data_IF_347248555516
#
_entry.id   IF_347248555516
#
_cell.length_a   1.000
_cell.length_b   1.000
_cell.length_c   1.000
_cell.angle_alpha   90.00
_cell.angle_beta   90.00
_cell.angle_gamma   90.00
#
_symmetry.space_group_name_H-M   'P 1'
#
loop_
_entity.id
_entity.type
_entity.pdbx_description
1 polymer ?
#
# COMPACT_ATOMS: atom_id res chain seq x y z
N UNK A 1 24.24 4.91 0.89
CA UNK A 1 23.18 3.88 0.76
C UNK A 1 21.92 3.15 0.12
N UNK A 2 22.29 2.83 -0.82
CA UNK A 2 20.96 3.05 -1.93
C UNK A 2 19.43 2.12 -1.30
N UNK A 3 18.82 2.43 -0.96
CA UNK A 3 17.38 2.19 -0.69
C UNK A 3 17.13 0.63 -0.63
N UNK A 4 17.46 0.26 -2.30
CA UNK A 4 17.48 -1.20 -2.46
C UNK A 4 18.30 -1.98 -2.06
N UNK A 5 19.81 -1.84 -1.94
CA UNK A 5 20.49 -2.56 -0.91
C UNK A 5 19.83 -2.79 0.96
N UNK A 6 19.49 -1.66 1.28
CA UNK A 6 18.74 -1.27 2.50
C UNK A 6 17.92 -2.50 2.32
N UNK A 7 16.89 -2.86 1.92
CA UNK A 7 15.90 -3.18 1.44
C UNK A 7 16.58 -5.00 1.41
N UNK A 8 17.06 -5.15 0.37
CA UNK A 8 18.22 -6.84 0.43
C UNK A 8 18.28 -7.22 1.74
N UNK A 9 18.72 -6.72 2.49
CA UNK A 9 19.61 -6.68 3.64
C UNK A 9 18.34 -6.63 4.73
N UNK A 10 17.21 -5.88 4.82
CA UNK A 10 16.31 -6.32 5.60
C UNK A 10 15.05 -7.40 5.32
N UNK A 11 15.49 -7.79 3.97
CA UNK A 11 14.31 -8.80 4.10
C UNK A 11 15.08 -10.61 4.09
N UNK A 12 16.67 -10.18 3.75
CA UNK A 12 17.40 -11.56 4.03
C UNK A 12 17.66 -11.59 5.57
N UNK A 13 17.74 -10.63 6.67
CA UNK A 13 17.38 -11.02 7.89
C UNK A 13 16.19 -11.27 8.38
N UNK A 14 14.97 -11.09 7.91
CA UNK A 14 13.81 -11.68 8.51
C UNK A 14 13.00 -12.99 8.04
N UNK A 15 13.66 -13.59 6.87
CA UNK A 15 13.36 -15.05 5.86
C UNK A 15 11.98 -14.55 5.32
N UNK A 16 11.95 -13.17 5.11
CA UNK A 16 10.35 -13.47 4.45
C UNK A 16 10.13 -13.71 2.33
N UNK A 17 9.22 -13.98 2.75
CA UNK A 17 9.36 -14.61 1.18
C UNK A 17 8.53 -13.51 0.24
N UNK A 18 9.31 -13.16 -0.81
CA UNK A 18 8.97 -11.99 -1.48
C UNK A 18 8.96 -12.30 -3.21
N UNK A 19 8.19 -11.34 -4.06
CA UNK A 19 8.61 -11.70 -5.47
C UNK A 19 8.44 -9.94 -5.92
N UNK A 20 9.60 -9.84 -7.11
CA UNK A 20 9.56 -8.81 -7.79
C UNK A 20 7.95 -8.20 -8.02
N UNK A 21 7.92 -6.74 -7.99
CA UNK A 21 6.58 -6.27 -8.39
C UNK A 21 7.00 -5.03 -9.06
N UNK A 22 5.66 -4.79 -9.89
CA UNK A 22 5.65 -3.59 -10.65
C UNK A 22 4.56 -2.83 -10.38
N UNK A 23 4.67 -1.53 -9.62
CA UNK A 23 2.87 -0.82 -9.55
C UNK A 23 3.34 0.06 -11.21
N UNK A 24 2.12 -0.10 -11.49
CA UNK A 24 1.73 0.89 -12.80
C UNK A 24 0.70 1.50 -13.07
N UNK A 25 0.07 2.86 -13.71
CA UNK A 25 -1.01 3.35 -14.15
C UNK A 25 -1.63 2.21 -14.99
N UNK A 26 -2.97 2.21 -15.56
CA UNK A 26 -3.86 1.36 -16.63
C UNK A 26 -3.14 1.66 -17.89
N UNK A 27 -2.59 2.85 -17.81
CA UNK A 27 -2.23 3.44 -18.91
C UNK A 27 -0.58 2.94 -19.53
N UNK A 28 -0.01 2.62 -18.30
CA UNK A 28 1.67 2.02 -18.21
C UNK A 28 2.43 3.66 -18.02
N UNK A 29 1.62 4.73 -17.77
CA UNK A 29 2.67 5.74 -17.62
C UNK A 29 3.37 5.71 -16.09
N UNK A 30 3.10 5.21 -15.48
CA UNK A 30 4.06 5.09 -14.02
C UNK A 30 4.58 4.20 -13.79
N UNK A 31 5.81 3.30 -14.10
CA UNK A 31 6.39 1.94 -14.03
C UNK A 31 6.93 2.32 -12.80
N UNK A 32 6.70 1.73 -11.87
CA UNK A 32 7.45 1.33 -10.27
C UNK A 32 8.05 0.59 -10.19
N UNK A 33 8.92 -0.10 -9.83
CA UNK A 33 9.97 -1.09 -9.53
C UNK A 33 9.64 -1.83 -7.97
N UNK A 34 9.10 -2.35 -7.19
CA UNK A 34 8.57 -2.84 -6.29
C UNK A 34 8.97 -3.81 -5.44
N UNK A 35 8.29 -4.73 -4.62
CA UNK A 35 8.42 -5.94 -3.99
C UNK A 35 6.96 -6.48 -3.26
N UNK A 36 6.33 -7.57 -4.05
CA UNK A 36 5.47 -7.99 -3.05
C UNK A 36 5.86 -9.43 -2.14
N UNK A 37 5.20 -9.19 -1.22
CA UNK A 37 5.55 -9.66 0.38
C UNK A 37 4.44 -10.72 1.39
N UNK A 38 5.16 -11.53 1.18
CA UNK A 38 3.77 -13.07 0.92
C UNK A 38 4.24 -13.71 2.81
N UNK A 39 2.78 -13.99 3.48
CA UNK A 39 2.42 -14.18 4.70
C UNK A 39 4.00 -13.40 5.66
N UNK A 40 3.47 -12.25 5.37
CA UNK A 40 4.34 -10.97 6.20
C UNK A 40 2.73 -10.34 7.54
N UNK A 41 3.12 -10.38 8.60
CA UNK A 41 2.06 -9.54 9.33
C UNK A 41 1.72 -7.64 8.79
N UNK A 42 0.71 -7.15 8.79
CA UNK A 42 0.35 -6.45 8.28
C UNK A 42 1.12 -5.06 9.03
N UNK A 43 0.99 -5.25 10.22
CA UNK A 43 1.51 -4.18 11.10
C UNK A 43 3.19 -4.07 10.95
N UNK A 44 4.20 -5.32 10.63
CA UNK A 44 5.43 -5.32 10.15
C UNK A 44 5.36 -4.65 9.09
N UNK A 45 4.93 -4.57 7.74
CA UNK A 45 4.82 -4.06 6.48
C UNK A 45 4.24 -2.75 6.30
N UNK A 46 3.46 -2.37 7.57
CA UNK A 46 3.01 -1.15 7.83
C UNK A 46 4.61 0.14 8.00
N UNK A 47 5.03 -0.66 9.34
CA UNK A 47 5.91 -0.01 10.19
C UNK A 47 7.50 -0.13 8.99
N UNK A 48 7.75 -1.15 8.00
CA UNK A 48 8.64 -0.75 6.97
C UNK A 48 8.15 0.22 6.03
N UNK A 49 6.84 0.17 5.32
CA UNK A 49 6.50 1.05 4.36
C UNK A 49 6.56 2.68 4.81
N UNK A 50 6.06 2.86 6.35
CA UNK A 50 6.88 4.17 6.57
C UNK A 50 8.29 4.55 7.17
N UNK A 51 9.22 3.47 7.21
CA UNK A 51 10.72 3.34 6.98
C UNK A 51 11.30 3.74 5.87
N UNK A 52 10.90 3.18 4.82
CA UNK A 52 10.57 3.59 3.50
C UNK A 52 10.26 4.73 2.83
N UNK A 53 9.56 5.70 3.25
CA UNK A 53 8.42 6.59 3.06
C UNK A 53 7.82 6.33 1.64
N UNK A 54 7.19 5.19 1.81
CA UNK A 54 6.15 4.58 1.08
C UNK A 54 4.78 5.66 1.75
N UNK A 55 3.88 6.39 0.52
CA UNK A 55 2.75 6.91 1.13
C UNK A 55 1.70 5.73 1.05
N UNK A 56 1.66 4.46 0.33
CA UNK A 56 0.67 3.55 0.65
C UNK A 56 1.47 2.24 0.39
N UNK A 57 0.59 1.52 0.90
CA UNK A 57 0.87 -0.31 0.09
C UNK A 57 -0.30 -0.49 -0.02
N UNK A 58 -0.06 -1.76 -1.10
CA UNK A 58 -1.64 -2.82 -1.58
C UNK A 58 -1.10 -4.22 -0.93
N UNK A 59 -2.21 -3.93 -0.11
CA UNK A 59 -2.45 -5.45 0.42
C UNK A 59 -3.92 -6.70 0.10
N UNK A 60 -3.82 -7.66 0.34
CA UNK A 60 -4.89 -8.40 0.45
C UNK A 60 -4.82 -9.56 1.33
N UNK A 61 -5.71 -10.41 2.14
CA UNK A 61 -5.52 -11.64 1.92
C UNK A 61 -5.89 -12.54 0.69
N UNK A 62 -5.24 -14.03 0.92
CA UNK A 62 -5.64 -15.06 0.05
C UNK A 62 -6.73 -14.99 -0.71
N UNK A 63 -7.09 -14.90 -1.61
CA UNK A 63 -8.81 -15.28 -2.39
C UNK A 63 -9.99 -13.25 -2.02
N UNK A 64 -9.16 -12.45 -1.17
CA UNK A 64 -9.42 -11.06 -1.37
C UNK A 64 -9.31 -10.08 -2.00
N UNK A 65 -9.95 -9.19 -2.63
CA UNK A 65 -9.84 -7.86 -3.56
C UNK A 65 -8.68 -7.27 -2.75
N UNK A 66 -7.68 -6.86 -3.17
CA UNK A 66 -6.53 -6.27 -2.75
C UNK A 66 -6.91 -4.82 -2.84
N UNK A 67 -6.61 -4.12 -1.54
CA UNK A 67 -6.86 -2.44 -1.22
C UNK A 67 -5.78 -2.17 -0.81
N UNK A 68 -5.44 -0.81 -1.36
CA UNK A 68 -5.04 0.65 -1.06
C UNK A 68 -4.90 1.05 0.65
N UNK A 69 -4.00 0.51 1.23
CA UNK A 69 -4.16 1.06 2.71
C UNK A 69 -2.51 2.09 2.84
N UNK A 70 -3.01 3.26 3.18
CA UNK A 70 -2.60 4.66 3.38
C UNK A 70 -1.31 4.60 4.87
N UNK A 71 -0.53 4.54 4.61
CA UNK A 71 1.01 4.80 5.82
C UNK A 71 0.63 5.67 6.87
N UNK A 72 -0.08 7.04 6.43
CA UNK A 72 -0.35 7.77 7.69
C UNK A 72 -1.27 7.64 8.89
N UNK A 73 -0.58 8.21 9.73
CA UNK A 73 -1.47 7.82 11.32
C UNK A 73 -3.23 7.64 11.33
N UNK A 74 -3.71 8.76 10.29
CA UNK A 74 -5.09 9.51 10.19
C UNK A 74 -6.01 8.22 9.28
N UNK A 75 -5.54 7.76 8.23
CA UNK A 75 -5.60 6.56 7.31
C UNK A 75 -6.35 4.95 8.32
N UNK A 76 -5.32 4.76 9.08
CA UNK A 76 -4.80 4.13 10.04
C UNK A 76 -6.16 3.47 11.44
N UNK A 77 -6.65 4.51 11.75
CA UNK A 77 -7.65 4.68 12.59
C UNK A 77 -9.27 4.37 11.59
N UNK A 78 -9.17 3.98 10.72
CA UNK A 78 -10.52 3.84 10.14
C UNK A 78 -10.87 1.98 10.66
N UNK A 79 -11.87 1.53 11.91
CA UNK A 79 -12.16 -0.16 11.65
C UNK A 79 -11.93 -0.51 10.02
N UNK A 80 -11.56 -1.65 10.08
CA UNK A 80 -11.47 -2.60 9.37
C UNK A 80 -13.36 -3.09 8.60
N UNK A 81 -13.98 -2.57 9.15
CA UNK A 81 -15.77 -2.74 8.76
C UNK A 81 -16.28 -0.84 7.85
N UNK A 82 -15.66 -0.14 7.98
CA UNK A 82 -16.19 0.68 7.19
C UNK A 82 -15.54 0.91 5.34
N UNK A 83 -14.87 -0.35 5.12
CA UNK A 83 -14.42 -0.44 3.52
C UNK A 83 -15.42 -1.03 2.57
N UNK A 84 -16.58 -1.46 3.26
CA UNK A 84 -17.77 -1.92 2.38
C UNK A 84 -18.61 -0.93 1.81
N UNK A 85 -18.23 0.20 1.81
CA UNK A 85 -19.32 1.76 1.70
C UNK A 85 -18.34 2.46 0.45
N UNK A 86 -17.36 2.18 0.62
CA UNK A 86 -16.50 3.69 -0.36
C UNK A 86 -15.98 2.60 -1.60
N UNK A 87 -16.42 1.21 -1.73
CA UNK A 87 -15.84 0.53 -3.21
C UNK A 87 -17.66 0.38 -3.43
N UNK A 88 -18.37 0.81 -3.23
CA UNK A 88 -20.15 1.13 -3.89
C UNK A 88 -20.12 2.84 -4.18
N UNK A 89 -19.98 3.37 -3.62
CA UNK A 89 -20.14 4.78 -3.20
C UNK A 89 -18.94 5.52 -4.30
N UNK A 90 -18.62 5.23 -5.55
CA UNK A 90 -17.65 5.49 -6.31
C UNK A 90 -18.56 6.51 -7.52
N UNK A 91 -19.18 7.80 -6.91
CA UNK A 91 -20.13 8.73 -7.64
C UNK A 91 -18.65 9.52 -8.14
N UNK A 92 -18.36 10.22 -9.23
CA UNK A 92 -17.24 10.57 -9.67
C UNK A 92 -17.72 12.31 -9.58
N UNK A 93 -19.16 12.76 -9.17
CA UNK A 93 -19.65 13.64 -8.76
C UNK A 93 -19.24 14.70 -7.74
N UNK A 94 -19.08 14.07 -6.95
CA UNK A 94 -18.79 14.39 -5.48
C UNK A 94 -16.69 14.86 -5.60
N UNK A 95 -16.03 14.88 -6.18
CA UNK A 95 -14.88 15.19 -6.61
C UNK A 95 -14.31 16.79 -6.36
N UNK A 96 -15.67 17.41 -6.79
CA UNK A 96 -15.56 18.93 -7.04
C UNK A 96 -16.41 19.45 -6.71
N UNK A 97 -15.81 19.90 -5.42
CA UNK A 97 -16.34 21.19 -4.22
C UNK A 97 -14.92 20.97 -3.47
N UNK A 98 -14.36 22.36 -4.00
CA UNK A 98 -12.83 22.85 -3.56
C UNK A 98 -13.94 23.64 -1.71
N UNK A 99 -12.24 23.43 -1.20
CA UNK A 99 -12.12 23.90 0.25
C UNK A 99 -12.70 25.28 0.03
N UNK A 100 -13.44 26.33 0.46
CA UNK A 100 -13.34 27.68 0.68
C UNK A 100 -12.09 27.79 1.88
N UNK A 101 -11.40 28.91 1.94
CA UNK A 101 -10.57 29.53 3.19
C UNK A 101 -11.79 29.97 4.24
#
# INVERSE_FOLDING_TARGET
MHARDAWARHRTARGWRHAASLACADDGSWPEPGFCLFDVERRSVLALARRYRQHAIVGAKLGAVPRLLWTTPAALRRPERAWHRCARDHDPARCDRGSPA
#
